data_IF_373956402758
#
_entry.id   IF_373956402758
#
_cell.length_a   1.000
_cell.length_b   1.000
_cell.length_c   1.000
_cell.angle_alpha   90.00
_cell.angle_beta   90.00
_cell.angle_gamma   90.00
#
_symmetry.space_group_name_H-M   'P 1'
#
loop_
_entity.id
_entity.type
_entity.pdbx_description
1 polymer ?
#
# COMPACT_ATOMS: atom_id res chain seq x y z
N UNK A 1 20.51 -0.83 21.57
CA UNK A 1 19.35 0.01 21.96
C UNK A 1 19.69 0.73 23.25
N UNK A 2 18.93 2.01 23.89
CA UNK A 2 19.20 3.18 24.18
C UNK A 2 17.73 3.75 24.89
N UNK A 3 17.13 3.65 25.68
CA UNK A 3 15.73 4.32 26.05
C UNK A 3 14.72 3.78 24.81
N UNK A 4 14.59 2.64 24.59
CA UNK A 4 14.02 2.01 23.27
C UNK A 4 14.40 2.72 21.86
N UNK A 5 15.50 3.24 21.65
CA UNK A 5 15.95 3.83 20.63
C UNK A 5 17.22 3.20 20.11
N UNK A 6 17.57 3.23 18.42
CA UNK A 6 18.35 2.12 18.41
C UNK A 6 19.68 3.45 18.01
N UNK A 7 20.60 3.28 18.46
CA UNK A 7 21.58 4.32 18.21
C UNK A 7 22.71 3.12 17.26
N UNK A 8 23.27 4.01 16.15
CA UNK A 8 24.04 3.66 15.08
C UNK A 8 25.24 4.53 14.90
N UNK A 9 26.03 4.63 14.79
CA UNK A 9 27.62 4.89 14.69
C UNK A 9 26.70 6.20 13.35
N UNK A 10 27.00 7.37 13.49
CA UNK A 10 26.56 8.65 12.76
C UNK A 10 26.94 8.46 11.06
N UNK A 11 28.44 8.31 10.94
CA UNK A 11 28.87 7.61 9.24
C UNK A 11 28.31 6.09 8.82
N UNK A 12 27.72 5.71 9.09
CA UNK A 12 27.54 4.57 8.87
C UNK A 12 26.14 4.59 7.88
N UNK A 13 25.74 5.51 8.85
CA UNK A 13 24.23 5.91 8.09
C UNK A 13 24.01 6.66 7.09
N UNK A 14 24.89 7.86 7.34
CA UNK A 14 24.60 9.15 6.42
C UNK A 14 25.73 9.18 5.13
N UNK A 15 26.47 7.58 5.33
CA UNK A 15 27.54 7.71 3.87
C UNK A 15 27.03 6.88 3.11
N UNK A 16 25.84 6.19 3.51
CA UNK A 16 25.27 4.89 2.47
C UNK A 16 23.91 6.07 2.14
N UNK A 17 23.67 6.84 2.46
CA UNK A 17 22.49 7.87 2.07
C UNK A 17 23.30 9.11 1.06
N UNK A 18 24.68 9.23 1.02
CA UNK A 18 25.74 10.10 0.04
C UNK A 18 25.67 10.99 0.89
N UNK A 19 25.45 11.19 2.90
CA UNK A 19 25.38 13.14 3.37
C UNK A 19 26.92 12.76 3.35
N UNK A 20 27.28 14.25 3.70
CA UNK A 20 28.73 14.02 4.66
C UNK A 20 28.64 14.34 6.35
N UNK A 21 29.52 14.21 6.59
CA UNK A 21 29.42 14.12 8.27
C UNK A 21 30.76 14.58 8.50
N UNK A 22 30.96 16.19 9.13
CA UNK A 22 31.96 16.82 10.00
C UNK A 22 31.85 16.57 11.61
N UNK A 23 32.89 16.31 11.77
CA UNK A 23 33.07 16.29 13.44
C UNK A 23 34.25 17.63 13.87
N UNK A 24 33.36 18.14 14.65
CA UNK A 24 34.17 19.82 15.47
C UNK A 24 34.12 19.20 16.81
N UNK A 25 35.49 18.94 17.08
CA UNK A 25 35.89 18.00 18.54
C UNK A 25 35.75 19.38 19.54
N UNK A 26 36.01 20.77 19.32
CA UNK A 26 36.39 21.91 20.13
C UNK A 26 34.55 22.04 20.77
N UNK A 27 33.96 22.08 19.82
CA UNK A 27 32.46 21.99 19.90
C UNK A 27 31.49 20.70 20.49
N UNK A 28 32.21 19.97 20.38
CA UNK A 28 31.00 18.73 20.45
C UNK A 28 30.50 18.38 20.07
N UNK A 29 30.33 18.77 18.34
CA UNK A 29 29.56 19.26 17.37
C UNK A 29 29.73 17.80 15.97
N UNK A 30 28.55 17.41 15.77
CA UNK A 30 28.29 17.17 14.63
C UNK A 30 27.20 17.47 13.80
N UNK A 31 28.17 17.68 12.55
CA UNK A 31 27.02 18.12 11.19
C UNK A 31 27.01 17.24 10.34
N UNK A 32 25.67 16.95 9.36
CA UNK A 32 25.16 16.17 8.58
C UNK A 32 24.77 16.88 7.45
N UNK A 33 25.49 17.06 6.58
CA UNK A 33 24.89 18.19 5.07
C UNK A 33 24.48 16.66 4.36
N UNK A 34 23.27 16.89 3.58
CA UNK A 34 22.90 16.37 2.17
C UNK A 34 22.54 17.70 1.35
N UNK A 35 22.37 17.48 -0.33
CA UNK A 35 22.66 18.67 -0.95
C UNK A 35 21.46 19.45 -1.04
N UNK A 36 20.13 19.11 -0.13
CA UNK A 36 18.78 19.90 0.79
C UNK A 36 18.82 20.51 1.72
N UNK A 37 19.62 19.81 2.98
CA UNK A 37 19.71 20.15 4.44
C UNK A 37 21.26 19.70 4.47
N UNK A 38 20.64 20.59 6.04
CA UNK A 38 21.98 20.38 6.92
C UNK A 38 21.17 20.16 9.00
N UNK A 39 22.04 19.08 9.28
CA UNK A 39 21.22 19.05 10.39
C UNK A 39 22.77 18.65 10.99
N UNK A 40 22.54 19.43 12.71
CA UNK A 40 23.85 19.79 13.52
C UNK A 40 23.35 19.13 14.63
N UNK A 41 24.32 18.36 15.67
CA UNK A 41 23.56 17.67 16.40
C UNK A 41 24.94 17.99 17.83
N UNK A 42 24.88 17.75 18.84
CA UNK A 42 25.88 18.49 20.18
C UNK A 42 25.75 16.70 21.07
N UNK A 43 27.32 16.47 21.33
CA UNK A 43 27.33 15.41 22.41
C UNK A 43 27.07 15.65 23.32
N UNK A 44 25.78 14.85 24.19
CA UNK A 44 25.16 14.88 25.17
C UNK A 44 23.94 15.89 25.27
N UNK A 45 24.00 16.84 24.28
CA UNK A 45 22.86 17.44 24.89
C UNK A 45 21.56 17.03 23.33
N UNK A 46 20.45 17.38 24.14
CA UNK A 46 19.01 16.93 23.54
C UNK A 46 18.76 17.98 22.58
N UNK A 47 19.37 19.39 22.56
CA UNK A 47 18.94 20.48 21.69
C UNK A 47 19.83 20.28 20.03
N UNK A 48 19.22 19.95 19.13
CA UNK A 48 20.03 20.64 18.05
C UNK A 48 19.39 21.19 16.50
N UNK A 49 19.92 21.56 15.90
CA UNK A 49 19.35 22.37 14.71
C UNK A 49 19.32 21.60 13.38
N UNK A 50 17.92 21.70 13.08
CA UNK A 50 17.85 21.23 11.41
C UNK A 50 17.54 23.10 10.81
N UNK A 51 18.80 23.02 9.68
CA UNK A 51 18.60 24.25 8.96
C UNK A 51 18.74 25.33 9.31
N UNK A 52 19.56 25.71 10.90
CA UNK A 52 19.37 26.57 11.49
C UNK A 52 17.92 26.82 12.88
N UNK A 53 17.22 26.02 12.67
CA UNK A 53 16.08 25.97 13.25
C UNK A 53 16.29 24.93 14.91
N UNK A 54 16.31 25.47 15.77
CA UNK A 54 16.39 24.81 17.16
C UNK A 54 15.07 23.55 17.53
N UNK A 55 15.82 22.41 17.53
CA UNK A 55 14.67 21.76 18.10
C UNK A 55 15.13 20.64 19.08
N UNK A 56 14.67 19.60 18.98
CA UNK A 56 14.72 18.68 20.68
C UNK A 56 14.96 16.48 20.32
N UNK A 57 15.26 16.35 20.81
CA UNK A 57 15.29 14.58 20.58
C UNK A 57 15.39 14.06 22.50
N UNK A 58 14.57 13.04 21.93
CA UNK A 58 15.00 12.96 23.92
C UNK A 58 15.81 11.45 23.92
N UNK A 59 16.83 11.19 22.67
CA UNK A 59 18.10 11.18 23.36
C UNK A 59 19.80 11.54 22.85
N UNK A 60 20.22 11.86 23.40
CA UNK A 60 20.93 13.07 22.78
C UNK A 60 22.40 11.91 22.10
N UNK A 61 22.83 12.76 21.40
CA UNK A 61 24.23 11.76 20.62
C UNK A 61 25.12 12.06 21.51
N UNK A 62 25.66 10.94 21.57
CA UNK A 62 27.00 10.22 22.56
C UNK A 62 28.17 9.30 22.07
N UNK A 63 29.14 9.84 22.53
CA UNK A 63 30.41 9.46 22.13
C UNK A 63 30.53 8.03 22.99
N UNK A 64 30.92 6.91 22.01
CA UNK A 64 31.55 5.29 22.46
C UNK A 64 32.04 4.74 21.68
N UNK A 65 33.18 4.01 22.10
CA UNK A 65 34.54 3.79 21.29
C UNK A 65 34.56 4.00 20.39
N UNK A 66 35.12 5.80 20.64
CA UNK A 66 35.79 6.62 19.89
C UNK A 66 34.74 6.90 18.74
N UNK A 67 33.53 6.68 18.70
CA UNK A 67 32.52 6.72 17.58
C UNK A 67 31.48 7.80 18.51
N UNK A 68 31.06 9.07 17.12
CA UNK A 68 29.68 9.21 17.38
C UNK A 68 28.57 8.49 17.23
N UNK A 69 27.74 8.13 18.02
CA UNK A 69 26.52 7.23 18.17
C UNK A 69 25.42 8.52 18.02
N UNK A 70 24.46 8.11 17.32
CA UNK A 70 23.05 9.18 16.74
C UNK A 70 21.71 8.35 16.84
N UNK A 71 20.59 8.62 17.49
CA UNK A 71 19.31 7.73 17.46
C UNK A 71 19.16 7.83 15.72
N UNK A 72 18.70 6.80 15.07
CA UNK A 72 18.89 6.49 13.71
C UNK A 72 17.66 7.45 12.78
N UNK A 73 16.62 7.11 13.63
CA UNK A 73 15.43 6.69 13.75
C UNK A 73 15.30 8.89 13.16
N UNK A 74 15.76 9.78 14.37
CA UNK A 74 16.05 11.24 14.45
C UNK A 74 16.64 11.34 13.03
N UNK A 75 17.81 11.07 12.79
CA UNK A 75 19.03 11.61 12.02
C UNK A 75 18.30 11.41 10.54
N UNK A 76 17.49 10.07 10.41
CA UNK A 76 16.79 9.79 9.06
C UNK A 76 15.76 10.45 8.31
N UNK A 77 15.10 10.61 9.69
CA UNK A 77 13.38 11.59 9.46
C UNK A 77 13.74 12.54 9.09
N UNK A 78 14.85 13.79 10.10
CA UNK A 78 15.77 15.10 9.48
C UNK A 78 15.63 14.85 8.68
N UNK A 79 16.28 13.93 7.58
CA UNK A 79 17.33 14.19 6.54
C UNK A 79 15.84 13.74 5.10
N UNK A 80 14.94 13.74 5.70
CA UNK A 80 13.68 13.36 4.92
C UNK A 80 13.78 11.36 4.30
N UNK A 81 14.43 10.81 5.02
CA UNK A 81 13.94 9.03 5.04
C UNK A 81 12.81 9.18 6.13
N UNK A 82 12.24 7.90 5.27
CA UNK A 82 11.21 7.08 6.41
C UNK A 82 11.71 5.67 7.00
N UNK A 83 11.90 5.50 8.22
CA UNK A 83 12.44 3.97 8.89
C UNK A 83 11.29 3.14 9.27
N UNK A 84 11.16 2.19 8.28
CA UNK A 84 10.69 1.17 8.60
C UNK A 84 11.20 0.03 9.86
N UNK A 85 10.27 -0.50 10.59
CA UNK A 85 10.90 -1.50 11.14
C UNK A 85 10.18 -3.09 11.04
N UNK A 86 11.24 -3.51 10.37
CA UNK A 86 10.65 -5.17 10.42
C UNK A 86 10.99 -6.03 11.64
N UNK A 87 10.35 -6.18 12.68
CA UNK A 87 10.23 -6.80 13.77
C UNK A 87 10.66 -8.64 13.75
N UNK A 88 10.04 -9.05 12.54
CA UNK A 88 10.34 -10.18 12.49
C UNK A 88 12.23 -10.69 12.26
N UNK A 89 12.69 -10.09 10.98
CA UNK A 89 14.37 -9.77 11.39
C UNK A 89 14.79 -8.77 11.97
N UNK A 90 13.94 -8.34 13.06
CA UNK A 90 14.84 -6.72 13.80
C UNK A 90 15.45 -5.71 13.21
N UNK A 91 15.13 -5.55 11.48
CA UNK A 91 15.54 -4.46 10.80
C UNK A 91 15.40 -3.40 11.12
N UNK A 92 16.32 -2.30 11.32
CA UNK A 92 15.67 -0.76 10.52
C UNK A 92 16.12 -0.25 9.12
N UNK A 93 14.47 -0.27 8.13
CA UNK A 93 14.89 -0.30 6.81
C UNK A 93 14.81 1.47 6.90
N UNK A 94 15.59 1.97 5.90
CA UNK A 94 16.19 3.77 6.01
C UNK A 94 15.42 3.39 4.77
N UNK A 95 14.50 4.31 3.91
CA UNK A 95 13.77 4.53 3.19
C UNK A 95 14.15 6.58 2.50
N UNK A 96 14.79 6.82 1.07
CA UNK A 96 14.52 7.87 0.91
C UNK A 96 13.40 8.01 -0.71
N UNK A 97 12.39 7.83 -0.45
CA UNK A 97 11.92 8.41 -1.64
C UNK A 97 11.90 9.35 -2.17
N UNK A 98 11.86 9.31 -3.83
CA UNK A 98 11.76 10.22 -4.57
C UNK A 98 10.18 10.82 -4.56
N UNK A 99 9.55 11.97 -4.05
CA UNK A 99 8.61 12.68 -3.98
C UNK A 99 7.86 13.53 -5.25
N UNK A 100 6.87 12.96 -5.85
CA UNK A 100 6.27 13.40 -6.92
C UNK A 100 4.88 13.72 -7.20
N UNK A 101 4.40 15.32 -7.15
CA UNK A 101 2.88 15.31 -6.74
C UNK A 101 2.76 15.46 -8.07
N UNK A 102 1.33 14.38 -8.18
CA UNK A 102 0.87 14.17 -9.26
C UNK A 102 -0.20 15.49 -9.80
N UNK A 103 -0.19 16.10 -11.30
CA UNK A 103 -0.87 16.72 -11.38
C UNK A 103 -1.77 16.24 -12.66
N UNK A 104 -1.38 14.85 -13.15
CA UNK A 104 -2.40 14.78 -14.72
C UNK A 104 -2.13 13.27 -14.25
N UNK A 105 -3.02 12.45 -14.91
CA UNK A 105 -2.93 10.83 -14.87
C UNK A 105 -1.71 10.81 -15.15
N UNK A 106 -1.26 11.28 -16.32
CA UNK A 106 0.45 11.14 -17.13
C UNK A 106 1.47 11.01 -15.81
N UNK A 107 1.70 11.44 -14.73
CA UNK A 107 2.41 12.01 -13.29
C UNK A 107 2.17 10.77 -13.02
N UNK A 108 1.42 9.83 -12.41
CA UNK A 108 0.80 8.76 -11.93
C UNK A 108 1.97 8.01 -12.48
N UNK A 109 1.35 7.63 -13.72
CA UNK A 109 2.06 6.02 -15.09
C UNK A 109 3.97 6.61 -14.92
N UNK A 110 3.77 7.44 -15.42
CA UNK A 110 5.17 8.23 -15.94
C UNK A 110 6.37 7.77 -14.46
N UNK A 111 5.59 8.07 -13.41
CA UNK A 111 6.57 8.20 -12.45
C UNK A 111 6.48 6.76 -11.25
N UNK A 112 5.56 6.13 -12.01
CA UNK A 112 5.39 4.73 -10.96
C UNK A 112 7.09 3.65 -11.36
N UNK A 113 7.61 4.10 -10.38
CA UNK A 113 9.13 3.50 -10.20
C UNK A 113 9.58 3.11 -8.49
N UNK A 114 10.24 2.41 -8.36
CA UNK A 114 10.81 1.93 -7.41
C UNK A 114 11.33 3.16 -6.15
N UNK A 115 10.92 3.04 -5.25
CA UNK A 115 11.32 4.09 -3.52
C UNK A 115 10.85 5.53 -4.72
N UNK A 116 9.70 5.48 -5.22
CA UNK A 116 8.77 6.49 -5.24
C UNK A 116 7.78 7.03 -4.75
N UNK A 117 7.03 8.11 -3.81
CA UNK A 117 6.32 8.40 -3.25
C UNK A 117 5.48 9.74 -4.49
N UNK A 118 4.36 9.13 -5.18
CA UNK A 118 3.13 10.16 -5.41
C UNK A 118 2.14 10.50 -4.95
N UNK A 119 2.00 11.83 -4.65
CA UNK A 119 1.19 12.69 -3.58
C UNK A 119 0.22 13.38 -5.08
N UNK A 120 -0.55 12.54 -4.45
CA UNK A 120 -2.21 13.20 -5.46
C UNK A 120 -2.77 13.80 -4.84
N UNK A 121 -3.38 15.10 -5.53
CA UNK A 121 -4.25 16.53 -5.54
C UNK A 121 -5.52 16.28 -4.95
N UNK A 122 -6.40 17.02 -5.01
CA UNK A 122 -7.63 16.70 -4.53
C UNK A 122 -8.43 17.20 -6.49
N UNK A 123 -8.62 15.82 -6.92
CA UNK A 123 -8.80 15.64 -8.47
C UNK A 123 -9.35 14.64 -8.77
N UNK A 124 -9.88 13.85 -10.02
CA UNK A 124 -10.20 12.76 -10.60
C UNK A 124 -8.69 12.33 -11.88
N UNK A 125 -8.08 11.53 -11.85
CA UNK A 125 -6.76 10.97 -12.58
C UNK A 125 -7.56 10.09 -13.53
N UNK A 126 -8.17 10.46 -15.07
CA UNK A 126 -8.71 9.54 -15.65
C UNK A 126 -7.40 9.11 -16.88
N UNK A 127 -7.57 7.47 -16.44
CA UNK A 127 -6.06 7.29 -16.76
C UNK A 127 -6.88 6.39 -18.27
N UNK A 128 -7.80 6.75 -19.02
CA UNK A 128 -8.14 6.74 -20.35
C UNK A 128 -7.50 8.01 -21.19
N UNK A 129 -7.08 9.03 -20.55
CA UNK A 129 -6.71 10.00 -20.99
C UNK A 129 -5.63 9.80 -21.87
N UNK A 130 -4.32 8.93 -20.98
CA UNK A 130 -3.33 8.84 -21.05
C UNK A 130 -2.93 8.27 -23.10
N UNK A 131 -2.25 8.56 -23.66
CA UNK A 131 -1.58 8.34 -24.99
C UNK A 131 -0.86 6.79 -24.65
N UNK A 132 -1.44 5.48 -24.36
CA UNK A 132 -1.02 3.82 -24.20
C UNK A 132 0.42 3.75 -25.32
N UNK A 133 0.25 4.44 -26.60
CA UNK A 133 1.53 4.23 -27.40
C UNK A 133 2.72 4.58 -27.12
N UNK A 134 2.99 6.28 -26.30
CA UNK A 134 3.94 6.80 -26.44
C UNK A 134 4.25 6.76 -24.42
N UNK A 135 4.11 5.15 -23.99
CA UNK A 135 4.71 5.52 -22.23
C UNK A 135 5.78 5.61 -22.27
N UNK A 136 6.48 6.51 -21.72
CA UNK A 136 8.27 6.50 -21.16
C UNK A 136 8.32 6.26 -20.16
N UNK A 137 7.74 5.02 -19.61
CA UNK A 137 8.32 4.47 -18.48
C UNK A 137 8.62 3.17 -18.50
N UNK A 138 9.82 2.72 -18.19
CA UNK A 138 10.60 1.29 -18.72
C UNK A 138 9.99 -0.15 -17.71
N UNK A 139 9.08 0.44 -16.55
CA UNK A 139 8.15 -0.09 -15.88
C UNK A 139 6.46 -0.19 -15.84
N UNK A 140 6.49 0.06 -17.04
CA UNK A 140 4.92 0.00 -17.44
C UNK A 140 4.47 -0.16 -18.43
N UNK A 141 3.65 -0.81 -18.82
CA UNK A 141 3.68 -1.66 -20.01
C UNK A 141 1.70 -1.28 -20.06
N UNK A 142 1.31 -1.19 -20.93
CA UNK A 142 0.36 -0.80 -21.80
C UNK A 142 -0.31 -2.04 -22.31
N UNK A 143 -1.30 -2.76 -21.72
CA UNK A 143 -1.92 -3.88 -22.44
C UNK A 143 -3.34 -3.24 -23.25
N UNK A 144 -3.33 -3.78 -24.38
CA UNK A 144 -4.59 -3.55 -25.64
C UNK A 144 -5.33 -4.65 -25.23
N UNK A 145 -6.50 -4.19 -24.47
CA UNK A 145 -7.57 -4.39 -23.90
C UNK A 145 -8.79 -4.61 -25.05
N UNK A 146 -10.08 -5.00 -25.36
CA UNK A 146 -11.12 -5.29 -26.00
C UNK A 146 -11.46 -3.40 -26.08
N UNK A 147 -11.97 -2.39 -25.07
CA UNK A 147 -12.05 -0.83 -25.56
C UNK A 147 -10.89 -0.24 -24.37
N UNK A 148 -9.94 -0.15 -24.71
CA UNK A 148 -9.12 0.76 -24.25
C UNK A 148 -7.97 -0.01 -23.69
N UNK A 149 -7.54 0.81 -22.50
CA UNK A 149 -5.82 0.20 -22.27
C UNK A 149 -5.99 -0.20 -20.66
N UNK A 150 -4.73 -1.11 -20.79
CA UNK A 150 -4.85 -1.59 -19.20
C UNK A 150 -3.27 -1.00 -19.02
N UNK A 151 -2.97 -0.15 -17.65
CA UNK A 151 -1.78 0.10 -17.86
C UNK A 151 -0.90 -0.78 -15.92
N UNK A 152 -0.34 -1.78 -16.53
CA UNK A 152 0.35 -2.36 -15.94
C UNK A 152 1.53 -2.25 -15.49
N UNK A 153 1.93 -1.74 -13.97
CA UNK A 153 3.08 -1.34 -13.68
C UNK A 153 3.73 -3.07 -13.01
N UNK A 154 5.01 -2.71 -13.57
CA UNK A 154 6.08 -4.03 -13.43
C UNK A 154 7.78 -3.64 -12.40
N UNK A 155 7.72 -4.81 -11.72
CA UNK A 155 8.88 -4.97 -11.14
C UNK A 155 9.86 -3.77 -10.35
N UNK A 156 8.66 -3.17 -9.37
CA UNK A 156 8.35 -1.57 -8.98
C UNK A 156 8.53 -2.09 -7.47
N UNK A 157 9.39 -1.91 -6.57
CA UNK A 157 9.61 -2.05 -5.21
C UNK A 157 9.49 -0.92 -4.34
N UNK A 158 8.62 -0.96 -3.57
CA UNK A 158 8.70 0.36 -2.60
C UNK A 158 7.61 1.77 -3.27
N UNK A 159 7.13 1.33 -4.21
CA UNK A 159 6.11 2.47 -4.48
C UNK A 159 4.88 3.33 -3.68
N UNK A 160 4.54 4.17 -3.35
CA UNK A 160 3.94 4.62 -2.67
C UNK A 160 2.45 5.79 -3.64
N UNK A 161 1.59 5.35 -3.44
CA UNK A 161 0.74 6.49 -4.14
C UNK A 161 -0.48 6.74 -3.47
N UNK A 162 -0.76 7.89 -2.78
CA UNK A 162 -1.68 8.29 -1.51
C UNK A 162 -1.93 9.88 -2.26
N UNK A 163 -3.27 10.13 -1.24
CA UNK A 163 -3.52 11.36 -1.41
C UNK A 163 -3.62 12.05 0.04
N UNK A 164 -2.89 12.99 0.79
CA UNK A 164 -3.57 13.54 1.86
C UNK A 164 -4.32 13.45 2.68
N UNK A 165 -4.47 13.55 4.20
CA UNK A 165 -5.41 13.51 4.66
C UNK A 165 -6.33 14.67 4.45
N UNK A 166 -8.05 14.41 4.28
CA UNK A 166 -8.52 15.55 3.77
C UNK A 166 -8.63 15.98 2.52
N UNK A 167 -7.77 15.70 1.46
CA UNK A 167 -7.91 15.23 0.08
C UNK A 167 -8.55 13.98 -0.26
N UNK A 168 -9.18 14.39 -1.64
CA UNK A 168 -10.03 13.70 -2.21
C UNK A 168 -9.54 13.53 -3.97
N UNK A 169 -9.04 12.34 -3.76
CA UNK A 169 -8.46 11.98 -5.19
C UNK A 169 -8.74 10.78 -5.48
N UNK A 170 -9.53 10.70 -6.93
CA UNK A 170 -9.66 9.34 -7.36
C UNK A 170 -8.81 9.24 -8.72
N UNK A 171 -8.34 7.75 -8.94
CA UNK A 171 -7.79 7.36 -10.20
C UNK A 171 -8.78 6.43 -10.58
N UNK A 172 -9.39 6.76 -12.38
CA UNK A 172 -10.30 5.51 -12.88
C UNK A 172 -9.94 5.95 -14.13
N UNK A 173 -10.79 4.70 -14.78
CA UNK A 173 -10.87 4.69 -16.11
C UNK A 173 -12.08 4.22 -16.93
N UNK A 174 -12.19 4.82 -18.02
CA UNK A 174 -13.35 4.51 -19.43
C UNK A 174 -13.58 3.20 -19.45
N UNK A 175 -11.87 2.44 -19.92
CA UNK A 175 -11.64 1.30 -20.19
C UNK A 175 -12.51 0.13 -19.46
N UNK A 176 -13.37 -0.48 -20.24
CA UNK A 176 -14.62 -1.59 -18.84
C UNK A 176 -13.60 -2.81 -18.65
N UNK A 177 -12.61 -3.33 -19.98
CA UNK A 177 -11.97 -4.39 -19.55
C UNK A 177 -10.57 -4.36 -18.78
N UNK A 178 -10.10 -3.19 -18.77
CA UNK A 178 -8.88 -2.92 -18.05
C UNK A 178 -9.37 -2.55 -16.24
N UNK A 179 -8.14 -3.54 -15.87
CA UNK A 179 -7.87 -3.21 -14.23
C UNK A 179 -7.58 -1.65 -14.22
N UNK A 180 -8.38 -1.18 -12.68
CA UNK A 180 -7.58 0.35 -12.67
C UNK A 180 -6.68 0.70 -12.37
N UNK A 181 -5.62 -0.03 -11.27
CA UNK A 181 -4.34 -0.96 -11.24
C UNK A 181 -4.31 -1.71 -11.10
N UNK A 182 -3.31 -2.03 -11.60
CA UNK A 182 -2.50 -3.71 -11.91
C UNK A 182 -1.51 -3.47 -11.83
N UNK A 183 -0.65 -4.47 -11.07
CA UNK A 183 1.07 -4.45 -10.12
C UNK A 183 1.37 -6.35 -11.08
N UNK A 184 2.56 -5.92 -11.10
CA UNK A 184 3.34 -7.62 -11.16
C UNK A 184 4.36 -7.58 -10.90
N UNK A 185 4.82 -8.35 -9.98
CA UNK A 185 6.52 -9.02 -9.77
C UNK A 185 6.85 -7.54 -8.72
N UNK A 186 5.51 -6.63 -7.98
CA UNK A 186 5.71 -5.86 -7.11
C UNK A 186 5.73 -6.13 -5.92
N UNK A 187 6.79 -5.43 -5.27
CA UNK A 187 6.73 -5.17 -3.35
C UNK A 187 6.72 -3.88 -2.90
N UNK A 188 6.48 -3.91 -1.71
CA UNK A 188 6.44 -3.05 -0.50
C UNK A 188 5.46 -1.76 -1.23
N UNK A 189 4.25 -1.93 -2.10
CA UNK A 189 3.29 -1.33 -2.51
C UNK A 189 2.29 -0.25 -1.45
N UNK A 190 2.18 0.43 -1.75
CA UNK A 190 1.22 1.51 -0.65
C UNK A 190 0.39 2.04 -1.61
N UNK A 191 -1.01 2.12 -1.03
CA UNK A 191 -2.22 2.37 -1.87
C UNK A 191 -3.04 3.65 -0.79
N UNK A 192 -2.96 4.82 -0.39
CA UNK A 192 -2.84 5.26 0.89
C UNK A 192 -4.26 6.45 0.30
N UNK A 193 -5.47 6.47 1.20
CA UNK A 193 -6.56 7.34 0.65
C UNK A 193 -6.65 7.64 -0.22
N UNK A 194 -7.08 7.45 -1.53
CA UNK A 194 -7.54 7.36 -2.58
C UNK A 194 -8.70 6.56 -2.71
N UNK A 195 -9.35 6.93 -4.23
CA UNK A 195 -10.58 6.06 -4.83
C UNK A 195 -9.97 5.18 -5.63
N UNK A 196 -10.38 4.43 -6.29
CA UNK A 196 -9.75 3.68 -7.64
C UNK A 196 -11.62 3.02 -7.86
N UNK A 197 -12.06 3.44 -9.39
CA UNK A 197 -12.95 3.00 -9.73
C UNK A 197 -13.42 3.15 -11.34
N UNK A 198 -14.49 2.39 -11.84
CA UNK A 198 -14.45 2.92 -13.72
C UNK A 198 -15.31 3.94 -13.76
N UNK A 199 -15.49 4.94 -14.85
CA UNK A 199 -16.38 5.73 -15.08
C UNK A 199 -17.60 5.01 -16.10
N UNK A 200 -18.31 3.94 -15.89
CA UNK A 200 -18.62 3.21 -17.21
C UNK A 200 -20.13 2.96 -16.37
N UNK A 201 -21.28 2.74 -16.88
CA UNK A 201 -22.34 2.10 -16.69
C UNK A 201 -22.06 1.16 -15.66
N UNK A 202 -22.69 0.84 -14.59
CA UNK A 202 -23.08 -0.54 -14.33
C UNK A 202 -23.33 -1.91 -15.30
N UNK A 203 -22.67 -3.03 -14.99
CA UNK A 203 -23.12 -4.05 -15.89
C UNK A 203 -22.13 -4.12 -17.10
N UNK A 204 -21.44 -3.33 -17.33
CA UNK A 204 -20.79 -2.86 -19.16
C UNK A 204 -18.99 -3.20 -18.79
N UNK A 205 -19.02 -3.48 -17.37
CA UNK A 205 -17.19 -3.79 -17.00
C UNK A 205 -16.87 -5.22 -16.70
N UNK A 206 -15.44 -6.08 -17.54
CA UNK A 206 -15.31 -7.04 -17.16
C UNK A 206 -13.86 -6.82 -16.17
N UNK A 207 -13.43 -5.93 -16.48
CA UNK A 207 -11.93 -5.34 -15.24
C UNK A 207 -12.54 -5.54 -13.91
N UNK A 208 -11.32 -5.62 -13.76
CA UNK A 208 -11.30 -5.43 -11.79
C UNK A 208 -10.88 -3.64 -11.39
N UNK A 209 -10.80 -3.50 -9.90
CA UNK A 209 -10.09 -2.28 -9.42
C UNK A 209 -8.58 -2.34 -9.18
N UNK A 210 -8.40 -2.97 -8.44
CA UNK A 210 -6.79 -3.44 -8.07
C UNK A 210 -6.38 -4.87 -8.67
N UNK A 211 -5.95 -5.39 -9.29
CA UNK A 211 -4.80 -6.49 -10.03
C UNK A 211 -3.27 -6.74 -9.15
N UNK A 212 -3.05 -7.62 -9.07
CA UNK A 212 -1.69 -8.25 -8.38
C UNK A 212 -1.44 -9.46 -8.72
N UNK A 213 -0.64 -9.62 -9.72
CA UNK A 213 -0.07 -10.65 -9.97
C UNK A 213 1.68 -11.03 -9.40
N UNK A 214 2.13 -12.46 -9.04
CA UNK A 214 3.16 -12.33 -8.40
C UNK A 214 3.70 -11.36 -7.22
N UNK A 215 2.94 -10.21 -6.88
CA UNK A 215 3.56 -9.36 -5.70
C UNK A 215 3.43 -9.54 -4.18
N UNK A 216 4.27 -8.58 -3.50
CA UNK A 216 4.27 -8.96 -1.68
C UNK A 216 4.60 -7.70 -1.15
N UNK A 217 4.19 -7.90 0.10
CA UNK A 217 4.04 -6.66 0.96
C UNK A 217 3.51 -5.47 0.53
N UNK A 218 2.13 -5.65 0.04
CA UNK A 218 1.46 -5.19 -0.30
C UNK A 218 0.46 -4.05 0.49
N UNK A 219 0.81 -2.62 0.87
CA UNK A 219 -0.39 -1.79 1.89
C UNK A 219 -1.92 -1.09 1.31
N UNK A 220 -2.93 -1.24 1.52
CA UNK A 220 -3.80 -0.66 0.73
C UNK A 220 -4.59 -0.05 2.04
N UNK A 221 -4.59 1.09 2.45
CA UNK A 221 -5.42 1.68 3.81
C UNK A 221 -6.33 3.19 3.31
N UNK A 222 -6.98 2.96 4.09
CA UNK A 222 -8.39 4.15 3.54
C UNK A 222 -8.58 4.35 2.79
N UNK A 223 -9.20 3.36 2.13
CA UNK A 223 -9.49 3.39 0.27
C UNK A 223 -10.86 3.03 0.32
N UNK A 224 -11.17 3.84 -1.43
CA UNK A 224 -12.84 3.20 -1.80
C UNK A 224 -12.29 2.50 -3.45
N UNK A 225 -12.96 1.40 -3.27
CA UNK A 225 -12.41 0.62 -4.36
C UNK A 225 -13.88 -0.35 -5.24
N UNK A 226 -14.38 0.90 -5.97
CA UNK A 226 -15.87 0.44 -6.56
C UNK A 226 -16.09 0.51 -8.16
N UNK A 227 -17.20 0.28 -8.70
CA UNK A 227 -17.70 0.18 -9.65
C UNK A 227 -17.14 -0.27 -10.45
N UNK A 228 -16.68 -1.82 -10.65
CA UNK A 228 -15.86 -2.79 -11.57
C UNK A 228 -17.14 -3.93 -12.14
N UNK A 229 -16.42 -4.68 -13.05
CA UNK A 229 -17.26 -5.97 -13.98
C UNK A 229 -17.47 -7.17 -12.95
N UNK A 230 -15.91 -7.30 -12.24
CA UNK A 230 -15.58 -8.66 -11.81
C UNK A 230 -15.26 -8.28 -10.91
N UNK A 231 -13.83 -7.59 -9.96
CA UNK A 231 -13.78 -7.90 -8.59
C UNK A 231 -13.31 -6.83 -7.68
N UNK A 232 -13.21 -6.39 -6.71
CA UNK A 232 -12.73 -4.78 -5.94
C UNK A 232 -11.31 -5.08 -5.75
N UNK A 233 -10.62 -6.21 -5.65
CA UNK A 233 -9.40 -7.00 -5.50
C UNK A 233 -9.41 -8.78 -6.15
N UNK A 234 -8.08 -8.42 -7.01
CA UNK A 234 -7.87 -9.74 -7.37
C UNK A 234 -6.53 -9.50 -7.03
N UNK A 235 -6.09 -10.80 -6.94
CA UNK A 235 -4.51 -11.57 -6.65
C UNK A 235 -3.95 -13.11 -7.11
N UNK A 236 -3.22 -13.38 -7.87
CA UNK A 236 -2.43 -14.15 -7.97
C UNK A 236 -1.05 -14.68 -7.64
N UNK A 237 -0.92 -15.73 -6.73
CA UNK A 237 0.83 -15.99 -6.66
C UNK A 237 1.20 -15.02 -5.82
N UNK A 238 0.56 -14.16 -4.65
CA UNK A 238 0.69 -13.13 -3.97
C UNK A 238 1.19 -13.56 -2.48
N UNK A 239 1.90 -12.73 -1.65
CA UNK A 239 1.57 -13.00 -0.15
C UNK A 239 1.57 -11.74 0.29
N UNK A 240 1.32 -11.61 1.92
CA UNK A 240 1.55 -10.62 2.69
C UNK A 240 0.68 -9.06 2.01
N UNK A 241 -0.42 -9.58 1.71
CA UNK A 241 -1.11 -8.60 1.85
C UNK A 241 -2.25 -7.72 2.21
N UNK A 242 -2.16 -6.63 3.02
CA UNK A 242 -2.74 -6.21 4.31
C UNK A 242 -3.62 -4.74 3.36
N UNK A 243 -5.12 -4.72 4.24
CA UNK A 243 -5.93 -4.01 3.36
C UNK A 243 -6.84 -3.75 4.54
N UNK A 244 -6.19 -2.21 4.61
CA UNK A 244 -7.15 -1.83 6.18
C UNK A 244 -8.08 -0.92 5.91
N UNK A 245 -9.04 -0.56 6.66
CA UNK A 245 -9.98 0.78 6.66
C UNK A 245 -10.61 1.09 5.01
N UNK A 246 -10.99 0.00 4.32
CA UNK A 246 -11.26 0.11 3.10
C UNK A 246 -12.89 -0.05 2.72
N UNK A 247 -12.83 0.46 1.81
CA UNK A 247 -14.26 0.04 1.12
C UNK A 247 -14.19 -0.36 -0.57
N UNK A 248 -14.60 -1.69 -0.30
CA UNK A 248 -15.00 -2.55 -1.74
C UNK A 248 -16.06 -2.39 -2.05
N UNK A 249 -17.00 -1.80 -3.28
CA UNK A 249 -18.37 -1.47 -3.23
C UNK A 249 -18.58 -1.89 -4.41
N UNK A 250 -20.15 -2.18 -4.89
CA UNK A 250 -20.59 -1.74 -6.29
C UNK A 250 -19.78 -2.64 -7.68
N UNK A 251 -19.62 -3.68 -6.68
CA UNK A 251 -18.51 -4.70 -8.07
C UNK A 251 -19.55 -5.87 -8.59
N UNK A 252 -19.52 -6.12 -9.73
CA UNK A 252 -20.55 -6.92 -10.68
C UNK A 252 -20.78 -8.25 -10.19
N UNK A 253 -19.43 -8.94 -10.29
CA UNK A 253 -19.48 -10.05 -9.65
C UNK A 253 -19.19 -10.17 -8.25
N UNK A 254 -18.14 -9.94 -7.65
CA UNK A 254 -17.51 -10.30 -6.50
C UNK A 254 -16.93 -8.84 -5.75
N UNK A 255 -16.04 -9.30 -4.47
CA UNK A 255 -15.43 -8.24 -3.91
C UNK A 255 -13.85 -8.49 -3.93
N UNK A 256 -13.63 -9.84 -3.73
CA UNK A 256 -12.34 -10.41 -3.43
C UNK A 256 -11.93 -11.70 -4.46
N UNK A 257 -11.09 -12.05 -5.37
CA UNK A 257 -10.30 -13.07 -6.08
C UNK A 257 -9.41 -13.29 -5.45
N UNK A 258 -8.62 -14.68 -5.07
CA UNK A 258 -7.52 -15.00 -4.34
C UNK A 258 -7.35 -16.08 -4.86
N UNK A 259 -5.89 -16.43 -5.73
CA UNK A 259 -5.68 -17.78 -6.37
C UNK A 259 -4.29 -17.62 -5.76
N UNK A 260 -3.75 -19.15 -5.24
CA UNK A 260 -2.48 -19.30 -4.49
C UNK A 260 -1.90 -18.21 -3.86
N UNK A 261 -2.56 -17.59 -3.09
CA UNK A 261 -2.37 -16.59 -2.00
C UNK A 261 -2.03 -16.76 -0.64
N UNK A 262 -1.30 -16.32 -0.14
CA UNK A 262 -0.78 -16.71 1.77
C UNK A 262 -0.62 -15.15 2.28
N UNK A 263 -1.33 -15.14 3.35
CA UNK A 263 -0.96 -14.18 4.81
C UNK A 263 -1.54 -13.29 3.95
N UNK A 264 -2.75 -13.04 4.11
CA UNK A 264 -3.59 -11.86 3.46
C UNK A 264 -4.74 -11.15 4.79
N UNK A 265 -4.69 -10.39 4.84
CA UNK A 265 -5.17 -9.38 6.16
C UNK A 265 -5.88 -8.82 5.87
N UNK A 266 -7.35 -8.39 5.97
CA UNK A 266 -8.24 -7.51 5.60
C UNK A 266 -8.79 -7.12 7.71
N UNK A 267 -8.46 -5.45 7.59
CA UNK A 267 -8.86 -4.92 8.93
C UNK A 267 -9.61 -3.63 9.37
N UNK A 268 -10.96 -3.98 9.67
CA UNK A 268 -11.98 -2.60 9.50
C UNK A 268 -12.52 -2.23 7.95
N UNK A 269 -12.34 -2.92 7.02
CA UNK A 269 -13.12 -3.10 5.72
C UNK A 269 -14.22 -3.24 5.71
N UNK A 270 -15.27 -2.42 4.89
CA UNK A 270 -16.74 -2.28 4.55
C UNK A 270 -16.53 -3.15 3.11
N UNK A 271 -17.31 -4.26 3.15
CA UNK A 271 -17.43 -4.48 1.55
C UNK A 271 -18.81 -4.98 1.54
N UNK A 272 -19.95 -4.15 0.34
CA UNK A 272 -21.26 -3.56 0.19
C UNK A 272 -21.63 -3.84 -1.86
N UNK A 273 -22.93 -4.08 -1.28
CA UNK A 273 -23.34 -3.64 -2.31
C UNK A 273 -23.26 -3.74 -4.20
N UNK A 274 -22.58 -5.30 -3.88
CA UNK A 274 -21.94 -6.12 -4.93
C UNK A 274 -23.02 -7.04 -4.98
N UNK A 275 -22.50 -8.10 -6.15
CA UNK A 275 -23.53 -9.69 -6.71
C UNK A 275 -23.09 -10.12 -7.50
N UNK A 276 -23.97 -11.30 -8.59
CA UNK A 276 -23.99 -11.63 -9.38
C UNK A 276 -22.96 -13.43 -8.57
N UNK A 277 -22.10 -13.07 -8.50
CA UNK A 277 -21.15 -14.01 -8.20
C UNK A 277 -21.01 -14.23 -6.54
N UNK A 278 -19.69 -15.58 -6.40
CA UNK A 278 -19.31 -15.35 -4.99
C UNK A 278 -18.89 -14.12 -4.41
N UNK A 279 -18.80 -13.42 -3.12
CA UNK A 279 -18.24 -12.05 -2.45
C UNK A 279 -16.86 -12.63 -2.37
N UNK A 280 -16.56 -13.84 -1.98
CA UNK A 280 -15.04 -14.29 -1.84
C UNK A 280 -15.21 -15.32 -2.46
N UNK A 281 -14.06 -15.46 -3.61
CA UNK A 281 -13.37 -16.64 -3.99
C UNK A 281 -11.93 -16.90 -3.72
N UNK A 282 -11.77 -17.79 -3.11
CA UNK A 282 -9.81 -17.87 -2.54
C UNK A 282 -9.71 -19.44 -3.23
N UNK A 283 -8.33 -19.75 -3.95
CA UNK A 283 -7.84 -20.87 -4.64
C UNK A 283 -6.78 -21.14 -4.18
N UNK A 284 -6.43 -22.57 -3.91
CA UNK A 284 -5.43 -22.81 -2.91
C UNK A 284 -4.53 -21.82 -1.98
N UNK A 285 -5.46 -20.94 -1.20
CA UNK A 285 -4.87 -20.10 -0.27
C UNK A 285 -4.64 -20.29 0.88
N UNK A 286 -3.70 -19.45 1.55
CA UNK A 286 -3.58 -19.98 3.07
C UNK A 286 -3.47 -18.40 3.54
N UNK A 287 -3.75 -18.68 5.07
CA UNK A 287 -3.49 -17.48 6.11
C UNK A 287 -4.63 -16.40 5.29
N UNK A 288 -5.99 -16.46 5.57
CA UNK A 288 -6.54 -15.37 4.94
C UNK A 288 -7.37 -14.96 5.90
N UNK A 289 -7.40 -13.93 6.57
CA UNK A 289 -7.99 -13.11 7.53
C UNK A 289 -8.81 -12.04 7.21
N UNK A 290 -10.06 -12.08 7.96
CA UNK A 290 -10.95 -10.90 7.47
C UNK A 290 -12.00 -10.10 8.74
N UNK A 291 -11.15 -9.03 9.23
CA UNK A 291 -11.29 -8.87 10.83
C UNK A 291 -12.26 -7.43 11.09
N UNK A 292 -12.73 -7.31 11.76
CA UNK A 292 -13.28 -6.11 12.24
C UNK A 292 -14.17 -5.76 11.50
N UNK A 293 -15.11 -6.14 10.47
CA UNK A 293 -15.08 -6.20 9.26
C UNK A 293 -17.07 -6.05 8.73
N UNK A 294 -17.50 -5.18 8.04
CA UNK A 294 -19.02 -5.04 7.99
C UNK A 294 -18.95 -5.82 6.41
N UNK A 295 -19.63 -6.95 5.81
CA UNK A 295 -19.81 -7.14 4.87
C UNK A 295 -21.74 -7.39 4.54
N UNK A 296 -22.09 -5.99 3.52
CA UNK A 296 -23.72 -5.84 4.30
C UNK A 296 -24.07 -5.70 2.52
N UNK A 297 -25.52 -5.66 1.99
CA UNK A 297 -26.26 -5.73 1.22
C UNK A 297 -25.52 -6.90 -0.23
N UNK A 298 -24.89 -7.97 -0.05
CA UNK A 298 -24.49 -8.01 -1.11
C UNK A 298 -25.38 -9.21 -1.63
N UNK A 299 -25.28 -9.46 -2.69
CA UNK A 299 -25.99 -10.84 -3.64
C UNK A 299 -25.31 -11.72 -4.28
N UNK A 300 -25.45 -13.03 -4.06
CA UNK A 300 -24.53 -14.27 -4.99
C UNK A 300 -25.85 -14.95 -5.39
N UNK A 301 -25.55 -15.32 -6.61
CA UNK A 301 -26.57 -16.12 -7.54
C UNK A 301 -26.74 -17.65 -6.74
N UNK A 302 -28.07 -18.56 -7.22
CA UNK A 302 -28.21 -19.77 -6.58
C UNK A 302 -27.01 -21.04 -7.05
N UNK A 303 -25.76 -20.63 -8.19
CA UNK A 303 -25.37 -21.64 -8.40
C UNK A 303 -24.03 -21.27 -7.56
N UNK A 304 -23.93 -20.45 -6.73
CA UNK A 304 -22.81 -20.09 -5.68
C UNK A 304 -22.33 -20.19 -4.86
N UNK A 305 -21.48 -20.31 -3.95
CA UNK A 305 -21.11 -19.73 -2.46
C UNK A 305 -20.70 -18.39 -1.92
N UNK A 306 -21.68 -17.76 -1.13
CA UNK A 306 -21.49 -16.21 -0.91
C UNK A 306 -19.98 -16.33 -0.45
N UNK A 307 -19.10 -17.44 0.34
CA UNK A 307 -17.80 -17.74 0.74
C UNK A 307 -17.50 -18.55 -0.14
N UNK A 308 -16.37 -18.60 -0.96
CA UNK A 308 -15.94 -19.96 -1.93
C UNK A 308 -14.59 -19.97 -1.84
N UNK A 309 -14.37 -21.00 -0.82
CA UNK A 309 -13.02 -21.53 -0.10
C UNK A 309 -12.33 -22.75 -0.94
N UNK A 310 -11.75 -23.09 -1.85
CA UNK A 310 -10.95 -24.41 -2.79
C UNK A 310 -9.75 -24.29 -2.27
N UNK A 311 -9.28 -25.86 -1.85
CA UNK A 311 -7.72 -26.57 -1.44
C UNK A 311 -6.85 -24.89 -0.76
N UNK A 312 -7.95 -24.57 0.39
CA UNK A 312 -7.50 -23.27 1.12
C UNK A 312 -6.93 -24.18 2.32
N UNK A 313 -6.56 -23.26 3.24
CA UNK A 313 -6.19 -23.37 4.97
C UNK A 313 -6.07 -22.11 5.80
N UNK A 314 -6.38 -21.64 7.09
CA UNK A 314 -6.38 -20.96 8.09
C UNK A 314 -7.03 -19.70 7.68
N UNK A 315 -8.23 -19.99 6.81
CA UNK A 315 -9.15 -19.02 6.51
C UNK A 315 -10.16 -18.42 7.42
N UNK A 316 -9.70 -16.94 7.88
CA UNK A 316 -10.67 -16.94 9.54
C UNK A 316 -11.61 -15.52 8.95
N UNK A 317 -12.56 -16.00 9.18
CA UNK A 317 -13.62 -14.61 9.75
C UNK A 317 -13.92 -13.92 11.15
N UNK A 318 -13.29 -12.97 11.44
CA UNK A 318 -13.58 -12.61 13.05
C UNK A 318 -14.04 -11.03 13.44
N UNK A 319 -15.15 -11.13 14.27
CA UNK A 319 -15.97 -10.25 14.56
C UNK A 319 -16.27 -8.79 13.41
N UNK A 320 -17.05 -10.33 12.34
CA UNK A 320 -17.37 -9.15 11.36
C UNK A 320 -18.88 -9.31 11.51
N UNK A 321 -19.63 -8.17 10.95
CA UNK A 321 -21.35 -8.27 10.69
C UNK A 321 -21.33 -8.43 9.25
N UNK A 322 -22.33 -9.58 9.06
CA UNK A 322 -22.86 -9.91 7.91
C UNK A 322 -24.35 -9.38 8.04
N UNK A 323 -25.01 -8.29 7.18
CA UNK A 323 -26.17 -7.87 7.49
C UNK A 323 -26.83 -7.53 5.90
N UNK A 324 -28.18 -7.84 5.87
CA UNK A 324 -28.87 -7.61 4.70
C UNK A 324 -28.23 -8.22 3.28
N UNK A 325 -27.12 -9.28 3.59
CA UNK A 325 -26.73 -10.10 2.35
C UNK A 325 -27.73 -10.82 1.81
N UNK A 326 -27.93 -11.73 0.71
CA UNK A 326 -28.93 -12.72 -0.24
C UNK A 326 -27.93 -13.84 -0.74
N UNK A 327 -27.76 -14.59 -0.03
CA UNK A 327 -27.34 -16.09 -1.01
C UNK A 327 -28.16 -17.46 -0.99
N UNK A 328 -27.65 -18.25 -1.41
CA UNK A 328 -28.20 -19.50 -1.41
C UNK A 328 -27.53 -20.35 -0.40
N UNK A 329 -26.29 -20.55 -0.79
CA UNK A 329 -25.15 -21.46 -0.16
C UNK A 329 -24.16 -20.23 0.46
N UNK A 330 -23.75 -19.99 1.96
CA UNK A 330 -23.04 -19.43 2.68
C UNK A 330 -21.47 -19.71 2.32
N UNK A 331 -20.90 -20.48 2.47
CA UNK A 331 -19.66 -21.22 2.59
C UNK A 331 -19.24 -22.10 2.15
N UNK A 332 -17.85 -22.65 1.22
CA UNK A 332 -17.60 -23.92 0.77
C UNK A 332 -16.26 -24.03 1.56
N UNK A 333 -16.71 -25.62 2.11
CA UNK A 333 -15.47 -26.34 2.96
C UNK A 333 -15.65 -25.63 4.32
N UNK A 334 -15.15 -26.78 4.99
CA UNK A 334 -14.69 -27.07 7.11
C UNK A 334 -13.78 -26.06 7.04
N UNK A 335 -13.04 -25.02 6.24
CA UNK A 335 -11.68 -24.51 5.86
C UNK A 335 -11.74 -23.46 6.99
N UNK A 336 -13.70 -22.78 6.51
CA UNK A 336 -13.47 -21.32 6.82
C UNK A 336 -13.96 -21.40 8.36
N UNK A 337 -13.21 -20.42 9.44
CA UNK A 337 -13.60 -20.31 10.69
C UNK A 337 -14.43 -18.94 10.48
N UNK A 338 -15.66 -19.05 11.90
CA UNK A 338 -16.10 -17.38 11.87
C UNK A 338 -15.71 -17.31 13.57
N UNK A 339 -15.31 -16.28 14.08
CA UNK A 339 -15.01 -16.18 15.32
C UNK A 339 -15.76 -14.85 15.91
N UNK A 340 -17.16 -14.65 16.54
CA UNK A 340 -17.71 -13.80 17.68
C UNK A 340 -18.37 -12.38 15.83
N UNK A 341 -18.46 -13.34 14.91
CA UNK A 341 -19.37 -12.87 13.57
C UNK A 341 -20.76 -12.65 13.95
N UNK A 342 -21.70 -11.77 13.13
CA UNK A 342 -23.02 -11.69 13.15
C UNK A 342 -23.17 -12.31 12.01
N UNK A 343 -23.97 -13.00 11.99
CA UNK A 343 -24.22 -13.81 10.44
C UNK A 343 -25.82 -13.37 10.08
#
# INVERSE_FOLDING_TARGET
MENGRTLVPVRAVSEHLKYSVEWFAEEQRVDIDSPSDKLTLYIGSADYYKNGEKRTMDVPAVIKDERTFVPLRLVAEEMGCEVKWDEENNIANVIKYNIVEAKTPHDIILNAASYTKIILKEQEYDLSELDAINIDNPNVFADDTFEGYEYIIKDVSNLVIEAPEGISASVVTQAPYANVLSFKGCSGIVLKNITAGHKVEKGYCTGGVIMLDGCRDINIDKCGLYGCGTYGITATDSAEITVENTEIYECTYGLVELSDCGGIKFNGCTFRDSGMFSMFVLDGCSGVSVTNSEIKNNNSSENSYFISAYDCSDIEFSGCDFSNNSYYNFCSGDAVKFTGCKL
#
